data_IF_515754063355
#
_entry.id   IF_515754063355
#
_cell.length_a   1.000
_cell.length_b   1.000
_cell.length_c   1.000
_cell.angle_alpha   90.00
_cell.angle_beta   90.00
_cell.angle_gamma   90.00
#
_symmetry.space_group_name_H-M   'P 1'
#
loop_
_entity.id
_entity.type
_entity.pdbx_description
1 polymer ?
#
# COMPACT_ATOMS: atom_id res chain seq x y z
N UNK A 1 19.70 16.37 12.93
CA UNK A 1 18.85 16.04 11.65
C UNK A 1 17.45 16.59 12.01
N UNK A 2 16.49 16.82 10.94
CA UNK A 2 15.68 17.87 11.16
C UNK A 2 14.28 16.67 12.13
N UNK A 3 14.14 17.13 12.91
CA UNK A 3 12.48 16.29 13.30
C UNK A 3 10.99 17.82 13.49
N UNK A 4 10.22 17.42 12.66
CA UNK A 4 9.30 18.62 13.04
C UNK A 4 7.99 17.64 12.99
N UNK A 5 6.99 18.44 13.20
CA UNK A 5 5.71 17.78 12.80
C UNK A 5 5.31 17.68 11.33
N UNK A 6 6.26 18.48 10.28
CA UNK A 6 5.69 18.10 9.15
C UNK A 6 6.69 16.33 8.97
N UNK A 7 7.50 16.37 9.14
CA UNK A 7 8.72 15.22 8.71
C UNK A 7 9.24 14.50 10.06
N UNK A 8 8.98 12.76 10.16
CA UNK A 8 9.88 11.96 10.63
C UNK A 8 10.99 12.00 11.23
N UNK A 9 12.08 11.91 12.23
CA UNK A 9 13.26 12.08 12.63
C UNK A 9 13.60 10.59 11.57
N UNK A 10 14.75 11.34 10.55
CA UNK A 10 15.41 10.15 9.76
C UNK A 10 14.44 10.41 8.25
N UNK A 11 13.74 11.25 8.06
CA UNK A 11 13.05 10.95 6.94
C UNK A 11 12.92 12.13 6.37
N UNK A 12 13.28 11.73 4.76
CA UNK A 12 13.06 12.81 3.75
C UNK A 12 11.74 13.43 2.94
N UNK A 13 11.08 12.45 3.81
CA UNK A 13 10.02 12.68 2.70
C UNK A 13 8.62 13.23 3.95
N UNK A 14 7.90 14.62 3.52
CA UNK A 14 6.91 14.78 4.81
C UNK A 14 5.66 13.85 5.23
N UNK A 15 5.12 13.60 6.14
CA UNK A 15 4.24 13.00 6.22
C UNK A 15 2.82 12.88 5.70
N UNK A 16 2.42 14.37 5.08
CA UNK A 16 1.57 14.51 4.47
C UNK A 16 1.66 13.70 2.67
N UNK A 17 2.78 13.66 2.35
CA UNK A 17 3.17 12.92 0.90
C UNK A 17 3.46 11.43 1.36
N UNK A 18 3.05 10.83 2.46
CA UNK A 18 3.00 9.58 2.61
C UNK A 18 1.79 8.82 2.59
N UNK A 19 1.00 9.81 3.68
CA UNK A 19 -0.32 10.00 3.21
C UNK A 19 -1.31 9.92 1.89
N UNK A 20 -0.73 10.88 1.04
CA UNK A 20 -1.32 11.13 0.06
C UNK A 20 -0.97 9.60 -0.61
N UNK A 21 0.15 8.95 -0.81
CA UNK A 21 0.52 7.84 -1.44
C UNK A 21 0.09 6.80 -1.17
N UNK A 22 -0.30 6.76 0.37
CA UNK A 22 -1.10 5.79 1.03
C UNK A 22 -2.22 5.48 0.14
N UNK A 23 -3.18 6.87 0.29
CA UNK A 23 -4.44 7.17 -0.43
C UNK A 23 -4.54 6.44 -1.46
N UNK A 24 -3.96 6.57 -2.35
CA UNK A 24 -3.39 6.67 -4.03
C UNK A 24 -3.67 4.68 -4.01
N UNK A 25 -2.86 4.23 -3.44
CA UNK A 25 -2.60 3.09 -2.70
C UNK A 25 -3.79 1.77 -2.71
N UNK A 26 -4.92 2.74 -2.12
CA UNK A 26 -6.59 2.81 -2.11
C UNK A 26 -7.06 2.47 -3.39
N UNK A 27 -6.84 3.04 -4.11
CA UNK A 27 -7.76 3.03 -5.68
C UNK A 27 -6.49 2.18 -6.75
N UNK A 28 -7.40 1.81 -7.87
CA UNK A 28 -7.49 1.13 -8.81
C UNK A 28 -6.24 1.50 -9.48
N UNK A 29 -5.30 1.80 -9.25
CA UNK A 29 -4.06 2.86 -9.69
C UNK A 29 -2.82 1.98 -9.75
N UNK A 30 -2.00 1.95 -10.39
CA UNK A 30 -0.39 1.45 -10.43
C UNK A 30 1.09 2.11 -9.75
N UNK A 31 1.47 1.26 -8.92
CA UNK A 31 2.40 1.83 -7.95
C UNK A 31 3.56 2.78 -9.10
N UNK A 32 3.90 2.68 -10.32
CA UNK A 32 4.18 3.46 -11.60
C UNK A 32 3.87 4.70 -11.47
N UNK A 33 2.52 4.71 -12.27
CA UNK A 33 1.51 5.93 -12.20
C UNK A 33 1.28 6.92 -10.95
N UNK A 34 2.06 6.09 -9.35
CA UNK A 34 1.64 6.97 -8.48
C UNK A 34 2.79 7.39 -7.62
N UNK A 35 3.78 6.73 -8.50
CA UNK A 35 5.12 7.38 -8.38
C UNK A 35 5.22 8.68 -9.13
N UNK A 36 5.14 8.45 -10.44
CA UNK A 36 5.11 9.26 -11.45
C UNK A 36 4.46 10.84 -10.83
N UNK A 37 3.11 10.43 -10.68
CA UNK A 37 2.47 11.71 -9.94
C UNK A 37 2.93 12.47 -9.12
N UNK A 38 3.49 11.52 -7.88
CA UNK A 38 3.93 11.96 -6.84
C UNK A 38 5.36 12.42 -7.07
N UNK A 39 6.11 12.33 -8.36
CA UNK A 39 7.97 12.56 -8.30
C UNK A 39 8.47 11.77 -7.11
N UNK A 40 8.31 11.22 -7.10
CA UNK A 40 8.80 9.85 -6.13
C UNK A 40 9.35 8.66 -6.83
N UNK A 41 10.34 7.77 -6.59
CA UNK A 41 10.53 6.55 -6.88
C UNK A 41 9.37 5.78 -6.34
N UNK A 42 9.97 4.74 -7.54
CA UNK A 42 8.38 3.37 -6.94
C UNK A 42 9.27 2.20 -5.91
N UNK A 43 10.02 2.39 -5.80
CA UNK A 43 10.59 1.92 -4.07
C UNK A 43 10.50 2.36 -3.14
N UNK A 44 10.57 4.16 -3.22
CA UNK A 44 9.40 4.80 -2.27
C UNK A 44 7.92 4.38 -1.98
N UNK A 45 7.20 4.02 -3.13
CA UNK A 45 5.94 3.61 -2.94
C UNK A 45 5.61 2.44 -2.29
N UNK A 46 6.83 1.64 -2.59
CA UNK A 46 7.11 0.01 -2.11
C UNK A 46 7.23 0.16 -0.37
N UNK A 47 7.95 1.24 0.24
CA UNK A 47 8.84 1.40 1.53
C UNK A 47 6.82 2.20 2.33
N UNK A 48 6.85 2.75 1.74
CA UNK A 48 5.75 3.59 2.01
C UNK A 48 4.30 2.35 2.58
N UNK A 49 4.19 1.58 0.89
CA UNK A 49 3.01 0.51 2.04
C UNK A 49 3.67 -0.65 3.16
N UNK A 50 5.07 -0.97 2.85
CA UNK A 50 5.44 -2.17 3.43
C UNK A 50 5.68 -1.43 5.30
N UNK A 51 5.61 -0.23 5.57
CA UNK A 51 5.78 0.31 6.89
C UNK A 51 4.44 0.31 7.14
N UNK A 52 3.21 -0.19 6.49
CA UNK A 52 2.17 0.36 6.71
C UNK A 52 1.66 -1.07 7.24
N UNK A 53 2.40 -2.22 6.37
CA UNK A 53 1.92 -3.84 6.30
C UNK A 53 1.12 -4.80 7.47
N UNK A 54 1.91 -3.92 8.94
CA UNK A 54 1.48 -4.20 9.76
C UNK A 54 0.00 -4.04 10.68
N UNK A 55 -0.30 -3.36 10.01
CA UNK A 55 -1.82 -3.06 10.34
C UNK A 55 -2.79 -3.65 9.35
N UNK A 56 -2.52 -4.47 8.19
CA UNK A 56 -3.70 -5.18 7.56
C UNK A 56 -3.07 -6.79 7.97
N UNK A 57 -2.12 -6.82 8.40
CA UNK A 57 -2.07 -8.72 8.54
C UNK A 57 -2.46 -8.64 10.10
N UNK A 58 -3.93 -9.45 10.66
CA UNK A 58 -4.11 -9.60 12.22
C UNK A 58 -3.48 -10.76 12.45
N UNK A 59 -3.27 -10.50 13.97
CA UNK A 59 -2.70 -11.81 15.16
C UNK A 59 -3.01 -13.06 14.58
N UNK A 60 -2.68 -13.88 13.52
CA UNK A 60 -2.54 -15.65 13.04
C UNK A 60 -3.05 -16.01 14.64
N UNK A 61 -3.15 -15.86 15.90
CA UNK A 61 -3.00 -16.73 17.22
C UNK A 61 -4.37 -17.19 17.60
N UNK A 62 -5.34 -16.59 16.75
CA UNK A 62 -6.84 -17.21 16.92
C UNK A 62 -7.27 -17.29 15.36
N UNK A 63 -8.30 -18.01 15.19
CA UNK A 63 -9.37 -18.57 14.22
C UNK A 63 -10.49 -17.83 14.50
N UNK A 64 -11.14 -17.17 13.66
CA UNK A 64 -12.53 -16.55 13.88
C UNK A 64 -13.73 -17.81 13.99
N UNK A 65 -14.65 -17.22 15.19
CA UNK A 65 -16.04 -18.22 15.27
C UNK A 65 -16.63 -18.51 13.48
N UNK A 66 -16.53 -17.32 12.81
CA UNK A 66 -17.23 -17.50 11.29
C UNK A 66 -16.31 -16.71 10.37
N UNK A 67 -15.70 -18.16 9.77
CA UNK A 67 -14.61 -17.31 8.42
C UNK A 67 -15.27 -17.77 7.28
N UNK A 68 -15.44 -16.68 6.34
CA UNK A 68 -15.96 -16.55 4.72
C UNK A 68 -14.70 -16.53 4.24
N UNK A 69 -14.21 -17.60 3.08
CA UNK A 69 -13.87 -17.75 2.27
C UNK A 69 -14.28 -17.63 0.64
N UNK A 70 -13.19 -16.52 0.54
CA UNK A 70 -14.30 -16.31 -1.38
C UNK A 70 -12.90 -16.43 -2.49
N UNK A 71 -13.27 -17.13 -3.35
CA UNK A 71 -11.95 -17.46 -4.34
C UNK A 71 -12.11 -16.28 -5.47
N UNK A 72 -11.44 -15.80 -5.10
CA UNK A 72 -10.78 -15.10 -6.27
C UNK A 72 -10.72 -15.86 -7.90
N UNK A 73 -11.03 -15.35 -8.50
CA UNK A 73 -11.00 -16.85 -10.09
C UNK A 73 -9.30 -15.85 -10.43
N UNK A 74 -8.75 -16.79 -11.24
CA UNK A 74 -7.02 -15.72 -11.81
C UNK A 74 -7.90 -14.69 -12.79
N UNK A 75 -7.45 -13.76 -12.59
CA UNK A 75 -7.93 -13.08 -13.83
C UNK A 75 -7.91 -13.51 -15.30
N UNK A 76 -7.16 -14.22 -15.66
CA UNK A 76 -6.60 -14.73 -17.33
C UNK A 76 -8.13 -15.64 -17.81
N UNK A 77 -8.68 -16.13 -16.60
CA UNK A 77 -9.78 -17.46 -17.04
C UNK A 77 -11.07 -16.28 -17.82
N UNK A 78 -10.97 -14.89 -17.38
CA UNK A 78 -12.17 -14.18 -18.03
C UNK A 78 -11.87 -13.05 -18.68
N UNK A 79 -10.51 -13.67 -19.72
CA UNK A 79 -10.45 -13.06 -21.14
C UNK A 79 -10.82 -14.04 -22.02
N UNK A 80 -12.04 -13.57 -23.36
CA UNK A 80 -12.56 -14.46 -24.51
C UNK A 80 -11.64 -14.50 -25.69
N UNK A 81 -11.54 -15.69 -25.61
CA UNK A 81 -10.82 -16.33 -26.85
C UNK A 81 -8.80 -16.55 -27.17
N UNK A 82 -8.49 -17.25 -26.03
CA UNK A 82 -7.52 -18.77 -26.78
C UNK A 82 -8.19 -19.88 -27.36
#
# INVERSE_FOLDING_TARGET
MAQSELVNKYCSISNASKLKVLSALTEDRSMTSIARENNISINTVQRVLGNYSHRFIDSYEYLPAHLAFDELPPAALYLPGW
#
